data_IF_221417483555
#
_entry.id   IF_221417483555
#
_cell.length_a   1.000
_cell.length_b   1.000
_cell.length_c   1.000
_cell.angle_alpha   90.00
_cell.angle_beta   90.00
_cell.angle_gamma   90.00
#
_symmetry.space_group_name_H-M   'P 1'
#
loop_
_entity.id
_entity.type
_entity.pdbx_description
1 polymer ?
#
# COMPACT_ATOMS: atom_id res chain seq x y z
N UNK A 1 -5.34 7.97 10.21
CA UNK A 1 -6.19 7.78 8.80
C UNK A 1 -6.15 7.55 7.42
N UNK A 2 -6.74 7.33 6.57
CA UNK A 2 -7.09 6.61 5.21
C UNK A 2 -6.81 7.87 4.40
N UNK A 3 -5.92 8.75 4.37
CA UNK A 3 -5.91 9.92 3.75
C UNK A 3 -5.01 9.48 2.09
N UNK A 4 -5.84 9.50 1.12
CA UNK A 4 -4.86 9.15 0.02
C UNK A 4 -4.93 10.78 -1.27
N UNK A 5 -3.76 11.16 -1.51
CA UNK A 5 -4.44 12.89 -2.15
C UNK A 5 -5.27 13.52 -0.80
N UNK A 6 -6.08 14.47 -1.80
CA UNK A 6 -7.40 14.68 -1.13
C UNK A 6 -8.81 14.42 -0.85
N UNK A 7 -8.59 12.88 -0.92
CA UNK A 7 -9.82 12.48 -0.49
C UNK A 7 -9.36 10.92 0.66
N UNK A 8 -10.49 10.86 1.16
CA UNK A 8 -10.92 9.91 2.39
C UNK A 8 -10.70 8.33 1.80
N UNK A 9 -9.93 7.60 2.08
CA UNK A 9 -10.44 5.88 1.70
C UNK A 9 -11.62 5.75 2.85
N UNK A 10 -12.54 5.29 2.23
CA UNK A 10 -13.48 4.70 3.17
C UNK A 10 -12.99 3.83 4.02
N UNK A 11 -13.33 3.62 5.70
CA UNK A 11 -13.20 3.02 6.48
C UNK A 11 -13.82 1.98 6.86
N UNK A 12 -14.59 1.22 5.01
CA UNK A 12 -14.98 0.20 5.58
C UNK A 12 -14.57 -0.88 4.18
N UNK A 13 -13.71 -0.15 3.72
CA UNK A 13 -12.33 -0.75 2.59
C UNK A 13 -11.20 -1.51 3.02
N UNK A 14 -11.05 -1.21 4.22
CA UNK A 14 -9.55 -1.78 4.69
C UNK A 14 -9.54 -2.04 6.12
N UNK A 15 -9.21 -3.18 6.71
CA UNK A 15 -9.04 -3.45 8.10
C UNK A 15 -8.42 -2.21 9.28
N UNK A 16 -9.10 -1.57 10.40
CA UNK A 16 -8.07 -0.46 10.52
C UNK A 16 -6.79 -0.99 11.40
N UNK A 17 -7.46 -2.08 12.03
CA UNK A 17 -6.82 -2.90 13.23
C UNK A 17 -6.78 -4.51 13.01
N UNK A 18 -5.85 -4.53 11.79
CA UNK A 18 -5.92 -6.21 11.49
C UNK A 18 -5.49 -6.97 12.51
N UNK A 19 -6.06 -8.03 12.91
CA UNK A 19 -5.87 -8.94 13.24
C UNK A 19 -5.08 -10.01 13.03
N UNK A 20 -5.53 -11.21 11.82
CA UNK A 20 -5.31 -11.71 11.06
C UNK A 20 -4.20 -11.42 10.14
N UNK A 21 -3.27 -12.66 9.60
CA UNK A 21 -2.60 -12.58 8.15
C UNK A 21 -3.21 -11.57 6.98
N UNK A 22 -4.56 -12.98 6.82
CA UNK A 22 -5.81 -12.07 5.94
C UNK A 22 -5.86 -10.88 6.01
N UNK A 23 -5.78 -10.55 6.89
CA UNK A 23 -6.49 -8.95 6.98
C UNK A 23 -5.37 -8.61 6.74
N UNK A 24 -4.24 -8.68 7.22
CA UNK A 24 -3.25 -7.53 6.79
C UNK A 24 -2.72 -8.02 5.20
N UNK A 25 -2.78 -8.82 4.34
CA UNK A 25 -2.19 -9.43 3.42
C UNK A 25 -3.82 -8.06 2.26
N UNK A 26 -4.50 -8.84 2.60
CA UNK A 26 -6.36 -7.88 1.81
C UNK A 26 -5.92 -5.90 2.45
N UNK A 27 -5.06 -5.32 3.41
CA UNK A 27 -5.06 -4.28 3.47
C UNK A 27 -3.81 -3.72 2.09
N UNK A 28 -2.68 -4.26 2.45
CA UNK A 28 -1.53 -4.15 1.69
C UNK A 28 -2.27 -4.75 0.11
N UNK A 29 -3.17 -5.52 -0.31
CA UNK A 29 -3.56 -5.97 -1.81
C UNK A 29 -4.48 -4.23 -2.01
N UNK A 30 -4.93 -4.15 -1.47
CA UNK A 30 -6.11 -2.57 -1.43
C UNK A 30 -4.92 -1.91 -1.68
N UNK A 31 -3.87 -1.56 -0.85
CA UNK A 31 -3.27 -0.23 -0.92
C UNK A 31 -2.52 -0.63 -2.78
N UNK A 32 -1.95 -1.50 -2.91
CA UNK A 32 -1.52 -2.22 -4.37
C UNK A 32 -2.29 -1.49 -5.33
N UNK A 33 -3.75 -1.53 -5.06
CA UNK A 33 -4.59 -1.41 -6.04
C UNK A 33 -4.93 0.10 -6.26
N UNK A 34 -5.35 0.83 -4.87
CA UNK A 34 -4.60 2.61 -5.07
C UNK A 34 -3.60 2.89 -5.18
N UNK A 35 -2.46 2.41 -5.56
CA UNK A 35 -1.32 2.51 -5.95
C UNK A 35 -1.51 2.94 -8.06
N UNK A 36 -2.17 1.53 -8.40
CA UNK A 36 -2.52 1.51 -9.77
C UNK A 36 -3.31 2.46 -10.13
N UNK A 37 -4.60 2.93 -9.26
CA UNK A 37 -5.35 3.90 -9.80
C UNK A 37 -4.54 5.15 -9.56
N UNK A 38 -4.01 5.49 -8.50
CA UNK A 38 -2.87 6.47 -8.65
C UNK A 38 -1.92 6.66 -9.71
N UNK A 39 -2.04 5.73 -10.67
CA UNK A 39 -0.87 6.27 -11.75
C UNK A 39 0.29 5.43 -11.49
N UNK A 40 0.89 4.73 -10.19
CA UNK A 40 2.11 4.14 -10.39
C UNK A 40 2.11 2.80 -10.45
N UNK A 41 2.78 2.08 -10.95
CA UNK A 41 3.02 0.90 -11.48
C UNK A 41 3.29 -0.33 -10.73
N UNK A 42 2.25 -1.25 -10.93
CA UNK A 42 1.52 -2.47 -10.06
C UNK A 42 3.26 -2.62 -9.60
N UNK A 43 3.43 -2.38 -7.76
CA UNK A 43 4.75 -3.16 -7.20
C UNK A 43 4.59 -4.33 -7.93
N UNK A 44 5.94 -4.85 -7.94
CA UNK A 44 6.45 -6.32 -8.39
C UNK A 44 6.43 -7.27 -6.65
N UNK A 45 6.38 -6.73 -5.85
CA UNK A 45 6.20 -7.72 -4.79
C UNK A 45 4.99 -8.10 -4.31
N UNK A 46 4.88 -9.51 -3.62
CA UNK A 46 3.38 -10.04 -3.62
C UNK A 46 3.00 -8.87 -2.08
N UNK A 47 1.62 -8.76 -2.23
CA UNK A 47 1.24 -8.52 -0.80
C UNK A 47 1.65 -9.02 0.26
N UNK A 48 1.52 -10.78 0.45
CA UNK A 48 2.56 -11.44 1.19
C UNK A 48 3.43 -11.27 1.94
N UNK A 49 4.41 -11.06 1.09
CA UNK A 49 5.52 -11.32 1.19
C UNK A 49 6.20 -9.35 1.97
N UNK A 50 4.98 -8.46 2.00
CA UNK A 50 5.39 -7.62 2.55
C UNK A 50 4.94 -7.34 4.45
N UNK A 51 3.56 -8.50 3.95
CA UNK A 51 3.22 -9.06 5.59
C UNK A 51 4.15 -9.57 6.00
N UNK A 52 4.90 -10.64 5.20
CA UNK A 52 6.10 -11.31 5.66
C UNK A 52 6.52 -10.56 6.46
N UNK A 53 7.07 -9.01 6.51
CA UNK A 53 8.38 -8.70 6.71
C UNK A 53 9.34 -8.48 5.97
N UNK A 54 9.17 -8.89 4.45
CA UNK A 54 10.52 -9.34 3.84
C UNK A 54 10.94 -8.07 3.70
N UNK A 55 12.73 -7.50 3.79
CA UNK A 55 12.63 -5.99 3.75
C UNK A 55 12.72 -5.95 2.32
N UNK A 56 13.19 -6.82 1.20
CA UNK A 56 13.74 -6.02 0.24
C UNK A 56 12.30 -5.93 -1.15
N UNK A 57 11.25 -6.61 -0.51
CA UNK A 57 9.91 -5.96 -1.16
C UNK A 57 9.50 -4.97 -0.37
N UNK A 58 9.24 -4.53 0.89
CA UNK A 58 9.32 -3.53 1.46
C UNK A 58 9.82 -1.97 1.02
N UNK A 59 11.00 -2.67 0.82
CA UNK A 59 11.53 -0.99 0.65
C UNK A 59 11.80 -0.93 -1.12
N UNK A 60 11.44 -1.68 -1.90
CA UNK A 60 11.02 -1.32 -3.70
C UNK A 60 9.76 -0.93 -3.62
N UNK A 61 8.84 -1.29 -2.93
CA UNK A 61 7.56 -0.33 -2.44
C UNK A 61 7.43 1.17 -2.40
N UNK A 62 8.38 0.94 -0.68
CA UNK A 62 8.71 2.28 -0.27
C UNK A 62 9.27 3.25 -1.46
N UNK A 63 10.48 2.41 -1.79
CA UNK A 63 11.00 3.73 -2.98
C UNK A 63 10.13 4.05 -4.12
N UNK A 64 9.27 3.07 -4.85
CA UNK A 64 8.64 3.93 -6.11
C UNK A 64 7.20 4.83 -5.54
N UNK A 65 7.36 4.81 -4.33
CA UNK A 65 6.34 5.67 -3.58
C UNK A 65 7.07 7.05 -3.59
N UNK A 66 8.35 6.78 -2.91
CA UNK A 66 9.12 7.95 -2.47
C UNK A 66 9.41 8.76 -3.97
N UNK A 67 9.95 7.93 -5.07
CA UNK A 67 10.25 8.15 -6.49
C UNK A 67 8.86 8.90 -7.41
N UNK A 68 8.14 8.73 -6.89
CA UNK A 68 6.82 9.30 -7.46
C UNK A 68 6.70 10.80 -6.41
N UNK A 69 6.35 10.52 -5.68
CA UNK A 69 6.03 12.04 -4.60
C UNK A 69 6.75 12.61 -3.54
N UNK A 70 8.40 12.35 -4.27
CA UNK A 70 9.34 13.11 -3.17
C UNK A 70 9.54 14.74 -3.75
N UNK A 71 8.43 14.86 -4.86
CA UNK A 71 8.49 16.55 -5.30
C UNK A 71 7.24 17.38 -4.94
N UNK A 72 6.09 16.29 -4.28
CA UNK A 72 5.01 16.63 -3.96
C UNK A 72 5.34 17.57 -2.67
N UNK A 73 4.48 18.76 -2.91
CA UNK A 73 4.52 19.75 -1.30
C UNK A 73 3.76 19.27 -0.65
#
# INVERSE_FOLDING_TARGET
>A
MGLLEDYFVPLHHFYLTPDSFDQKVHNVSFAFELMLDGGLQKPKARPEDVVSLDLKSTLRVLYNLFNKYKNAE
#
